data_IF_144170543897
#
_entry.id   IF_144170543897
#
_cell.length_a   1.000
_cell.length_b   1.000
_cell.length_c   1.000
_cell.angle_alpha   90.00
_cell.angle_beta   90.00
_cell.angle_gamma   90.00
#
_symmetry.space_group_name_H-M   'P 1'
#
loop_
_entity.id
_entity.type
_entity.pdbx_description
1 polymer ?
#
# COMPACT_ATOMS: atom_id res chain seq x y z
N UNK A 1 -6.35 -16.83 33.17
CA UNK A 1 -5.67 -15.54 33.68
C UNK A 1 -5.09 -14.96 32.32
N UNK A 2 -5.41 -13.70 31.54
CA UNK A 2 -4.74 -13.83 30.14
C UNK A 2 -3.39 -13.31 30.29
N UNK A 3 -2.76 -13.87 29.65
CA UNK A 3 -1.01 -13.52 29.83
C UNK A 3 -1.24 -12.02 29.27
N UNK A 4 -0.87 -11.04 29.08
CA UNK A 4 -0.73 -9.61 29.00
C UNK A 4 0.52 -9.78 27.89
N UNK A 5 0.24 -10.23 27.22
CA UNK A 5 1.28 -10.91 25.68
C UNK A 5 1.75 -9.30 25.50
N UNK A 6 3.44 -8.69 25.49
CA UNK A 6 3.35 -7.17 25.22
C UNK A 6 3.26 -7.21 23.89
N UNK A 7 2.62 -7.16 22.88
CA UNK A 7 2.57 -6.55 21.67
C UNK A 7 3.50 -5.43 21.08
N UNK A 8 4.11 -4.69 21.96
CA UNK A 8 4.84 -3.12 21.54
C UNK A 8 5.76 -3.70 20.84
N UNK A 9 6.29 -4.32 20.89
CA UNK A 9 8.02 -4.93 20.31
C UNK A 9 7.66 -5.36 19.00
N UNK A 10 6.81 -6.00 18.67
CA UNK A 10 6.13 -6.92 17.92
C UNK A 10 5.74 -5.75 16.53
N UNK A 11 4.85 -4.84 17.22
CA UNK A 11 4.09 -3.59 16.52
C UNK A 11 5.39 -2.46 15.98
N UNK A 12 6.29 -2.41 16.81
CA UNK A 12 7.23 -1.57 16.33
C UNK A 12 7.88 -1.78 15.20
N UNK A 13 8.23 -2.79 14.95
CA UNK A 13 8.96 -3.84 14.36
C UNK A 13 8.15 -4.02 13.09
N UNK A 14 7.34 -4.03 13.30
CA UNK A 14 6.06 -4.12 11.94
C UNK A 14 6.31 -2.62 11.62
N UNK A 15 5.63 -1.71 12.64
CA UNK A 15 5.99 -0.46 11.71
C UNK A 15 7.36 0.34 10.92
N UNK A 16 8.14 -0.20 11.51
CA UNK A 16 9.69 -0.19 10.29
C UNK A 16 9.47 -0.91 9.24
N UNK A 17 8.91 -2.07 9.29
CA UNK A 17 8.65 -2.88 7.92
C UNK A 17 7.66 -2.27 7.16
N UNK A 18 6.90 -1.69 7.69
CA UNK A 18 5.92 -0.02 6.68
C UNK A 18 6.18 0.67 6.33
N UNK A 19 7.23 1.26 7.20
CA UNK A 19 8.16 2.48 7.12
C UNK A 19 9.00 1.98 5.44
N UNK A 20 9.22 1.52 5.42
CA UNK A 20 10.61 0.73 4.39
C UNK A 20 9.91 0.45 3.13
N UNK A 21 8.57 0.00 3.25
CA UNK A 21 7.72 -0.05 2.01
C UNK A 21 7.23 1.42 1.39
N UNK A 22 6.91 2.30 2.39
CA UNK A 22 6.55 3.79 1.88
C UNK A 22 7.97 4.22 1.53
N UNK A 23 8.36 4.40 2.11
CA UNK A 23 10.39 5.28 1.60
C UNK A 23 10.76 4.38 0.15
N UNK A 24 10.58 2.88 -0.17
CA UNK A 24 11.23 2.49 -1.11
C UNK A 24 10.09 3.26 -2.34
N UNK A 25 8.77 3.33 -1.96
CA UNK A 25 7.70 3.86 -2.97
C UNK A 25 8.03 5.07 -3.23
N UNK A 26 8.56 6.20 -2.15
CA UNK A 26 8.73 7.80 -2.34
C UNK A 26 10.50 7.72 -3.03
N UNK A 27 11.10 7.07 -3.06
CA UNK A 27 11.96 6.75 -3.89
C UNK A 27 12.08 6.66 -5.70
N UNK A 28 11.20 6.10 -5.74
CA UNK A 28 10.70 5.62 -6.65
C UNK A 28 9.36 6.96 -7.84
N UNK A 29 8.82 7.79 -6.42
CA UNK A 29 8.37 8.89 -6.98
C UNK A 29 9.08 10.24 -7.14
N UNK A 30 10.15 9.97 -6.50
CA UNK A 30 10.95 11.32 -6.55
C UNK A 30 11.71 10.68 -8.23
N UNK A 31 12.39 9.65 -8.94
CA UNK A 31 13.13 9.15 -9.75
C UNK A 31 12.36 9.51 -10.97
N UNK A 32 10.62 9.78 -10.84
CA UNK A 32 9.84 10.25 -11.89
C UNK A 32 10.38 11.66 -12.73
N UNK A 33 10.47 12.36 -11.57
CA UNK A 33 10.41 14.23 -12.17
C UNK A 33 12.30 13.91 -12.70
N UNK A 34 12.78 13.25 -11.59
CA UNK A 34 14.45 13.30 -12.24
C UNK A 34 14.93 12.96 -13.29
N UNK A 35 14.05 11.53 -14.04
CA UNK A 35 14.87 10.48 -15.06
C UNK A 35 13.91 11.86 -16.16
N UNK A 36 12.84 12.67 -15.95
CA UNK A 36 12.27 13.31 -17.61
C UNK A 36 13.50 14.37 -17.55
N UNK A 37 14.18 15.31 -16.62
CA UNK A 37 14.62 15.61 -16.86
C UNK A 37 16.01 15.52 -17.47
N UNK A 38 16.45 14.97 -17.06
CA UNK A 38 17.71 14.19 -16.98
C UNK A 38 18.39 13.28 -17.93
N UNK A 39 17.16 12.08 -18.19
CA UNK A 39 17.20 11.45 -19.55
C UNK A 39 15.93 11.88 -20.77
N UNK A 40 15.33 13.16 -20.61
CA UNK A 40 14.97 13.40 -21.96
C UNK A 40 13.69 12.81 -21.95
N UNK A 41 13.36 11.80 -21.15
CA UNK A 41 11.66 10.48 -20.80
C UNK A 41 10.44 11.38 -20.94
N UNK A 42 9.99 11.07 -21.91
CA UNK A 42 8.33 11.72 -21.87
C UNK A 42 7.45 11.80 -20.94
N UNK A 43 6.37 12.41 -20.38
CA UNK A 43 5.92 12.38 -18.89
C UNK A 43 5.01 11.11 -19.16
N UNK A 44 4.33 10.62 -20.05
CA UNK A 44 3.56 8.87 -20.20
C UNK A 44 4.60 8.39 -19.93
N UNK A 45 5.71 8.04 -20.74
CA UNK A 45 7.17 7.06 -19.95
C UNK A 45 7.65 7.39 -18.66
N UNK A 46 7.60 8.31 -18.76
CA UNK A 46 7.88 8.13 -16.49
C UNK A 46 6.66 7.52 -15.97
N UNK A 47 5.81 7.57 -16.04
CA UNK A 47 4.59 7.09 -15.31
C UNK A 47 4.90 5.62 -15.37
N UNK A 48 5.57 4.81 -16.26
CA UNK A 48 5.94 3.69 -16.38
C UNK A 48 6.94 3.12 -15.25
N UNK A 49 7.55 3.91 -14.58
CA UNK A 49 8.36 3.74 -13.36
C UNK A 49 7.20 3.28 -12.30
N UNK A 50 5.78 4.18 -11.96
CA UNK A 50 5.27 3.94 -11.38
C UNK A 50 4.13 2.31 -11.94
N UNK A 51 3.73 2.19 -13.36
CA UNK A 51 3.33 1.11 -13.53
C UNK A 51 4.42 0.02 -13.24
N UNK A 52 5.45 -0.10 -13.51
CA UNK A 52 6.69 -1.32 -12.80
C UNK A 52 6.58 -1.24 -11.85
N UNK A 53 6.59 -0.67 -10.52
CA UNK A 53 6.75 -1.08 -9.41
C UNK A 53 5.00 -1.78 -8.84
N UNK A 54 3.98 -1.58 -9.61
CA UNK A 54 2.80 -2.14 -8.81
C UNK A 54 2.95 -3.54 -9.91
N UNK A 55 3.36 -3.96 -11.07
CA UNK A 55 2.95 -5.19 -11.97
C UNK A 55 3.20 -6.36 -10.95
N UNK A 56 4.76 -6.05 -10.24
CA UNK A 56 5.14 -7.34 -9.48
C UNK A 56 3.98 -7.96 -8.60
N UNK A 57 3.11 -7.19 -7.89
CA UNK A 57 2.10 -7.43 -7.09
C UNK A 57 1.13 -8.74 -8.18
N UNK A 58 0.41 -8.61 -9.09
CA UNK A 58 -0.18 -9.53 -9.74
C UNK A 58 0.49 -10.27 -9.79
N UNK A 59 2.13 -10.57 -10.41
CA UNK A 59 2.78 -11.67 -10.66
C UNK A 59 3.05 -12.58 -9.37
N UNK A 60 4.16 -11.98 -8.54
CA UNK A 60 4.34 -12.38 -7.24
C UNK A 60 3.57 -12.03 -6.37
N UNK A 61 2.36 -12.04 -5.94
CA UNK A 61 1.88 -12.35 -4.66
C UNK A 61 1.13 -13.76 -5.04
N UNK A 62 0.95 -14.28 -5.39
CA UNK A 62 0.69 -15.64 -5.14
C UNK A 62 1.85 -16.22 -4.77
N UNK A 63 2.90 -16.52 -5.48
CA UNK A 63 4.07 -16.87 -5.32
C UNK A 63 4.64 -16.39 -3.48
N UNK A 64 4.60 -15.07 -3.43
CA UNK A 64 4.86 -14.68 -2.16
C UNK A 64 3.76 -15.30 -1.18
N UNK A 65 2.76 -15.29 -1.34
CA UNK A 65 1.68 -16.44 -0.12
C UNK A 65 2.19 -17.69 -0.09
N UNK A 66 2.63 -18.27 -1.16
CA UNK A 66 3.07 -19.85 -1.09
C UNK A 66 4.66 -19.85 -0.60
N UNK A 67 5.15 -18.60 -0.46
CA UNK A 67 6.71 -18.68 0.26
C UNK A 67 6.66 -18.08 1.32
N UNK A 68 5.27 -18.13 2.41
CA UNK A 68 4.88 -17.23 3.70
C UNK A 68 4.36 -18.71 4.01
N UNK A 69 4.22 -19.87 3.22
CA UNK A 69 3.33 -21.13 3.71
C UNK A 69 4.75 -21.51 4.16
N UNK A 70 5.56 -21.82 3.27
CA UNK A 70 6.90 -23.13 3.41
C UNK A 70 7.70 -22.39 4.18
N UNK A 71 7.56 -20.96 4.14
CA UNK A 71 9.03 -20.56 5.44
C UNK A 71 8.56 -19.56 6.41
N UNK A 72 7.59 -19.40 6.43
CA UNK A 72 6.77 -18.58 7.64
C UNK A 72 6.95 -16.92 7.30
N UNK A 73 6.84 -16.04 7.88
CA UNK A 73 6.50 -14.88 7.87
C UNK A 73 8.27 -14.25 7.75
N UNK A 74 8.56 -14.81 8.95
CA UNK A 74 9.97 -14.04 9.73
C UNK A 74 10.98 -14.09 7.99
N UNK A 75 10.74 -15.33 7.76
CA UNK A 75 11.59 -15.48 6.64
C UNK A 75 11.43 -14.64 5.43
N UNK A 76 9.97 -14.53 4.92
CA UNK A 76 9.33 -13.66 4.09
C UNK A 76 10.16 -12.62 3.77
N UNK A 77 9.87 -12.04 5.01
CA UNK A 77 10.26 -10.81 5.39
C UNK A 77 11.32 -10.08 5.06
N UNK A 78 12.73 -11.55 5.41
CA UNK A 78 13.91 -11.35 5.13
C UNK A 78 14.20 -11.40 3.66
N UNK A 79 13.88 -12.72 3.00
CA UNK A 79 13.69 -12.74 2.03
C UNK A 79 13.27 -11.09 1.06
N UNK A 80 12.23 -10.61 0.90
CA UNK A 80 11.80 -9.31 0.77
C UNK A 80 12.91 -8.18 0.95
N UNK A 81 13.61 -7.85 1.90
CA UNK A 81 14.90 -7.12 2.58
C UNK A 81 16.29 -7.25 1.26
N UNK A 82 15.89 -8.54 0.96
CA UNK A 82 17.19 -8.87 -0.41
C UNK A 82 16.62 -8.76 -1.60
N UNK A 83 15.61 -8.51 -1.60
CA UNK A 83 15.12 -8.55 -3.19
C UNK A 83 14.99 -6.59 -3.14
N UNK A 84 15.19 -5.59 -2.25
CA UNK A 84 15.04 -4.41 -2.03
C UNK A 84 16.63 -4.22 -1.87
N UNK A 85 17.52 -4.97 -1.36
CA UNK A 85 18.94 -4.65 -1.87
C UNK A 85 19.14 -4.41 -2.99
N UNK A 86 18.71 -6.01 -3.69
CA UNK A 86 18.96 -5.87 -4.72
C UNK A 86 18.86 -4.73 -5.84
N UNK A 87 17.36 -4.69 -5.65
CA UNK A 87 16.57 -3.58 -6.76
C UNK A 87 17.81 -2.14 -6.23
N UNK A 88 17.63 -1.85 -5.39
CA UNK A 88 18.66 -0.53 -5.36
C UNK A 88 20.19 -1.01 -5.60
N UNK A 89 20.94 -2.12 -5.80
CA UNK A 89 21.55 -2.48 -6.75
C UNK A 89 21.74 -2.30 -8.80
N UNK A 90 20.83 -2.65 -9.06
CA UNK A 90 19.99 -2.40 -10.22
C UNK A 90 19.87 -1.10 -10.56
N UNK A 91 19.35 0.34 -9.50
CA UNK A 91 19.36 1.31 -9.90
C UNK A 91 20.48 2.33 -9.76
N UNK A 92 22.02 1.79 -9.03
CA UNK A 92 23.62 1.97 -9.53
C UNK A 92 23.58 1.63 -10.39
N UNK A 93 23.53 0.54 -11.12
CA UNK A 93 24.45 0.13 -12.42
C UNK A 93 22.71 0.79 -13.50
N UNK A 94 22.09 1.20 -12.97
CA UNK A 94 21.18 1.85 -13.97
C UNK A 94 21.46 3.52 -14.31
N UNK A 95 21.90 4.51 -12.82
CA UNK A 95 22.24 5.63 -13.07
C UNK A 95 23.79 5.69 -13.34
N UNK A 96 24.91 4.07 -13.55
CA UNK A 96 26.19 4.31 -14.61
C UNK A 96 25.91 4.40 -15.78
N UNK A 97 24.92 3.95 -15.98
CA UNK A 97 24.47 3.60 -17.90
C UNK A 97 23.38 4.78 -18.35
N UNK A 98 22.54 5.47 -17.61
CA UNK A 98 22.10 6.35 -17.81
C UNK A 98 20.61 5.41 -18.15
N UNK A 99 20.35 4.46 -18.08
CA UNK A 99 19.65 3.50 -19.06
C UNK A 99 18.17 3.81 -18.50
N UNK A 100 17.34 4.12 -19.05
CA UNK A 100 15.61 4.44 -18.87
C UNK A 100 15.57 2.76 -18.53
N UNK A 101 15.53 1.82 -19.25
CA UNK A 101 15.02 0.77 -19.38
C UNK A 101 15.50 -0.62 -18.29
N UNK A 102 16.68 0.20 -17.94
CA UNK A 102 17.72 -0.22 -16.35
C UNK A 102 16.88 0.02 -14.90
N UNK A 103 16.35 1.58 -15.27
CA UNK A 103 15.43 1.42 -13.78
C UNK A 103 14.04 1.62 -13.88
N UNK A 104 13.62 1.21 -14.93
CA UNK A 104 12.45 0.47 -15.03
C UNK A 104 12.48 -1.07 -14.47
N UNK A 105 13.83 -1.87 -14.89
CA UNK A 105 13.97 -2.90 -14.06
C UNK A 105 14.68 -2.90 -12.70
N UNK A 106 14.73 -2.02 -11.88
CA UNK A 106 15.07 -1.57 -10.88
C UNK A 106 13.78 -1.55 -10.10
N UNK A 107 12.70 -0.66 -10.76
CA UNK A 107 11.48 -0.01 -10.30
C UNK A 107 11.07 -1.91 -10.13
N UNK A 108 10.78 -2.36 -11.09
CA UNK A 108 10.18 -3.63 -11.09
C UNK A 108 10.71 -4.81 -10.13
N UNK A 109 11.98 -4.66 -9.74
CA UNK A 109 12.55 -5.35 -8.85
C UNK A 109 11.75 -4.72 -7.30
N UNK A 110 11.83 -3.83 -6.98
CA UNK A 110 11.59 -2.67 -6.08
C UNK A 110 10.01 -3.26 -5.77
N UNK A 111 8.91 -3.24 -6.62
CA UNK A 111 7.56 -3.89 -6.78
C UNK A 111 7.69 -5.21 -6.19
N UNK A 112 8.63 -5.88 -6.57
CA UNK A 112 8.75 -7.43 -6.01
C UNK A 112 9.49 -7.45 -5.02
N UNK A 113 9.95 -6.56 -4.37
CA UNK A 113 10.33 -7.15 -2.73
C UNK A 113 9.31 -6.23 -1.92
N UNK A 114 8.40 -5.45 -2.61
CA UNK A 114 7.21 -4.77 -1.69
C UNK A 114 5.93 -5.72 -2.03
N UNK A 115 5.82 -6.79 -3.06
CA UNK A 115 4.91 -7.61 -2.76
C UNK A 115 5.32 -9.03 -2.05
N UNK A 116 6.36 -9.35 -1.59
CA UNK A 116 6.60 -10.43 -0.90
C UNK A 116 6.77 -9.52 0.48
N UNK A 117 7.06 -8.25 0.81
CA UNK A 117 7.08 -7.94 2.07
C UNK A 117 5.58 -7.66 2.69
N UNK A 118 4.46 -7.22 1.98
CA UNK A 118 3.00 -6.79 2.01
C UNK A 118 2.02 -8.07 1.99
N UNK A 119 2.61 -8.75 1.32
CA UNK A 119 2.19 -10.29 1.48
C UNK A 119 2.45 -10.91 3.03
N UNK A 120 3.46 -10.91 3.41
CA UNK A 120 3.54 -10.77 4.90
C UNK A 120 3.06 -10.26 5.61
N UNK A 121 3.59 -9.44 5.82
CA UNK A 121 3.16 -8.29 6.85
C UNK A 121 1.94 -7.88 7.10
N UNK A 122 0.72 -7.43 5.92
CA UNK A 122 -0.20 -7.02 6.38
C UNK A 122 -1.67 -8.18 6.66
N UNK A 123 -1.36 -9.26 6.52
CA UNK A 123 -1.98 -10.71 7.49
C UNK A 123 -1.66 -10.31 8.57
N UNK A 124 0.07 -10.78 8.82
CA UNK A 124 0.28 -10.58 10.44
C UNK A 124 -0.16 -9.87 11.00
N UNK A 125 0.20 -8.73 10.93
CA UNK A 125 -0.56 -7.44 11.59
C UNK A 125 -1.93 -7.17 11.84
N UNK A 126 -2.53 -8.20 11.20
CA UNK A 126 -4.19 -8.57 11.41
C UNK A 126 -4.45 -9.46 12.17
N UNK A 127 -4.19 -10.64 11.99
CA UNK A 127 -3.76 -11.74 13.46
C UNK A 127 -3.60 -11.69 14.12
N UNK A 128 -2.36 -10.28 14.49
CA UNK A 128 -1.76 -9.98 15.40
C UNK A 128 -2.75 -9.40 16.66
N UNK A 129 -3.54 -10.35 17.57
CA UNK A 129 -4.63 -9.79 18.71
C UNK A 129 -5.46 -9.74 18.79
N UNK A 130 -6.35 -8.70 19.22
CA UNK A 130 -8.58 -8.84 18.91
C UNK A 130 -8.31 -8.50 17.08
N UNK A 131 -9.06 -9.26 16.55
CA UNK A 131 -9.84 -8.33 15.25
C UNK A 131 -10.64 -7.40 15.35
N UNK A 132 -11.35 -7.19 16.46
CA UNK A 132 -11.76 -5.62 16.21
C UNK A 132 -10.84 -4.68 16.46
N UNK A 133 -9.58 -4.96 16.89
CA UNK A 133 -8.83 -3.72 17.01
C UNK A 133 -7.80 -3.39 15.65
N UNK A 134 -7.94 -4.91 14.91
CA UNK A 134 -6.75 -4.96 13.43
C UNK A 134 -7.06 -3.98 12.82
N UNK A 135 -7.78 -3.12 12.65
CA UNK A 135 -7.82 -1.62 11.43
C UNK A 135 -7.21 -0.85 12.32
N UNK A 136 -7.44 -0.82 13.67
CA UNK A 136 -6.08 0.28 14.27
C UNK A 136 -4.95 0.30 14.69
N UNK A 137 -4.50 -0.95 14.54
CA UNK A 137 -2.85 -1.34 14.22
C UNK A 137 -2.77 -1.29 12.88
N UNK A 138 -3.20 -1.17 12.02
CA UNK A 138 -2.70 -0.84 10.48
C UNK A 138 -3.42 0.02 10.65
N UNK A 139 -3.75 1.02 10.99
CA UNK A 139 -3.36 2.66 10.87
C UNK A 139 -2.31 3.06 11.71
N UNK A 140 -2.06 2.73 12.48
CA UNK A 140 -0.20 2.60 13.09
C UNK A 140 0.34 2.27 11.91
N UNK A 141 0.24 1.41 11.21
CA UNK A 141 1.44 0.95 10.47
C UNK A 141 1.06 1.97 9.51
N UNK A 142 -0.35 2.09 8.85
CA UNK A 142 -0.32 3.13 7.68
C UNK A 142 0.55 4.73 7.78
N UNK A 143 0.36 4.98 8.71
CA UNK A 143 1.17 6.67 9.37
C UNK A 143 2.66 6.37 9.33
N UNK A 144 3.29 5.43 10.04
CA UNK A 144 4.52 4.88 9.09
C UNK A 144 4.89 4.56 7.95
N UNK A 145 3.86 4.23 7.17
CA UNK A 145 4.31 4.17 5.40
C UNK A 145 4.29 5.54 5.26
N UNK A 146 3.24 6.27 5.65
CA UNK A 146 3.03 7.52 4.85
C UNK A 146 3.84 8.74 5.72
N UNK A 147 4.35 8.41 6.37
CA UNK A 147 5.64 9.52 6.82
C UNK A 147 6.71 8.95 5.97
N UNK A 148 7.13 8.00 6.16
CA UNK A 148 8.30 7.81 4.80
C UNK A 148 8.30 8.14 3.39
N UNK A 149 7.21 8.15 2.56
CA UNK A 149 6.80 8.71 1.40
C UNK A 149 7.92 10.45 1.17
N UNK A 150 7.54 11.46 2.30
CA UNK A 150 7.88 12.66 1.84
C UNK A 150 9.44 12.37 2.46
N UNK A 151 10.07 11.68 3.77
CA UNK A 151 11.05 11.49 3.93
C UNK A 151 12.13 10.54 3.23
N UNK A 152 11.57 10.18 1.90
CA UNK A 152 12.79 9.09 0.51
C UNK A 152 13.37 10.16 0.33
N UNK A 153 12.75 11.87 -0.52
CA UNK A 153 13.50 11.90 -0.95
C UNK A 153 14.38 13.19 -0.04
N UNK A 154 13.65 13.47 1.19
CA UNK A 154 14.77 14.69 1.84
C UNK A 154 15.47 13.93 1.76
N UNK A 155 15.86 12.35 2.20
CA UNK A 155 16.98 11.83 2.29
C UNK A 155 17.97 11.92 1.41
N UNK A 156 17.45 11.56 -0.27
CA UNK A 156 17.96 11.46 -1.23
C UNK A 156 19.34 12.75 -1.29
N UNK A 157 18.20 13.98 -1.18
CA UNK A 157 18.88 15.29 -1.49
C UNK A 157 19.60 15.85 -0.21
N UNK A 158 19.43 15.12 1.26
CA UNK A 158 20.28 14.83 2.11
C UNK A 158 21.76 14.77 2.42
N UNK A 159 21.70 13.73 1.06
CA UNK A 159 23.01 12.88 1.01
C UNK A 159 23.56 13.14 -0.55
N UNK A 160 22.78 13.19 -1.36
CA UNK A 160 23.56 13.51 -2.64
C UNK A 160 23.61 15.01 -3.01
N UNK A 161 22.82 15.90 -2.36
CA UNK A 161 22.74 17.47 -2.61
C UNK A 161 21.54 17.89 -3.16
N UNK A 162 20.90 18.82 -3.36
CA UNK A 162 19.86 19.75 -4.49
C UNK A 162 19.79 19.85 -5.41
N UNK A 163 21.17 19.93 -6.21
CA UNK A 163 21.21 19.28 -7.64
C UNK A 163 21.27 18.26 -7.86
N UNK A 164 20.50 17.35 -8.07
CA UNK A 164 20.49 15.68 -8.08
C UNK A 164 20.92 15.13 -10.01
N UNK A 165 22.30 14.90 -9.87
CA UNK A 165 23.02 14.03 -11.29
C UNK A 165 22.76 12.73 -11.03
N UNK A 166 22.76 11.88 -11.43
CA UNK A 166 22.23 10.34 -12.27
C UNK A 166 23.67 9.67 -11.32
N UNK A 167 24.72 10.62 -11.27
CA UNK A 167 25.79 10.07 -10.42
C UNK A 167 25.67 9.95 -9.04
N UNK A 168 24.89 11.02 -8.43
CA UNK A 168 25.15 11.48 -7.37
C UNK A 168 24.34 10.72 -6.89
N UNK A 169 23.14 10.03 -6.99
CA UNK A 169 22.38 8.53 -6.58
C UNK A 169 22.85 7.79 -5.98
N UNK A 170 24.34 7.67 -6.32
CA UNK A 170 25.19 6.09 -5.45
C UNK A 170 25.16 6.06 -3.96
N UNK A 171 25.56 7.26 -3.76
CA UNK A 171 25.82 7.59 -2.20
C UNK A 171 24.77 6.92 -1.24
N UNK A 172 23.73 7.65 -1.48
CA UNK A 172 22.39 7.11 -1.04
C UNK A 172 21.56 5.63 -1.14
N UNK A 173 21.89 5.07 -2.36
CA UNK A 173 21.46 4.06 -2.66
C UNK A 173 22.48 3.08 -2.14
N UNK A 174 23.63 2.98 -1.87
CA UNK A 174 24.71 2.36 -1.20
C UNK A 174 23.94 2.59 0.54
N UNK A 175 23.79 3.56 0.92
CA UNK A 175 23.40 3.25 2.46
C UNK A 175 21.79 2.65 2.45
N UNK A 176 21.08 2.75 1.36
CA UNK A 176 19.80 2.32 1.34
C UNK A 176 20.12 0.58 1.62
N UNK A 177 20.85 0.06 0.16
CA UNK A 177 21.45 -1.40 0.54
C UNK A 177 21.71 -1.57 1.96
N UNK A 178 22.72 -1.30 2.38
CA UNK A 178 22.86 -1.43 3.60
C UNK A 178 21.72 -0.97 5.09
N UNK A 179 21.15 -0.35 5.03
CA UNK A 179 20.47 -0.67 5.48
C UNK A 179 19.02 -1.70 5.56
N UNK A 180 18.76 -2.11 4.08
CA UNK A 180 17.92 -3.27 3.72
C UNK A 180 18.31 -4.29 4.10
N UNK A 181 19.99 -4.80 3.86
CA UNK A 181 20.60 -6.18 4.00
C UNK A 181 20.28 -6.18 5.64
N UNK A 182 20.23 -4.79 6.64
CA UNK A 182 20.03 -4.56 8.26
C UNK A 182 19.23 -5.62 8.69
N UNK A 183 17.72 -4.80 7.80
CA UNK A 183 16.57 -5.02 8.16
C UNK A 183 16.08 -6.41 8.08
N UNK A 184 16.71 -7.07 6.65
CA UNK A 184 16.92 -8.21 6.10
C UNK A 184 17.36 -9.63 7.67
N UNK A 185 18.66 -9.69 8.06
CA UNK A 185 18.61 -9.82 9.03
C UNK A 185 17.85 -9.48 10.52
N UNK A 186 17.89 -8.67 11.14
CA UNK A 186 17.12 -8.09 11.98
C UNK A 186 15.45 -8.86 11.74
N UNK A 187 15.50 -9.33 10.80
CA UNK A 187 13.64 -9.64 10.63
C UNK A 187 13.78 -11.11 10.78
N UNK A 188 14.88 -12.09 10.77
CA UNK A 188 15.32 -13.14 11.25
C UNK A 188 15.25 -13.55 12.70
N UNK A 189 16.21 -12.42 13.72
CA UNK A 189 16.27 -12.11 15.16
C UNK A 189 15.09 -11.53 15.68
N UNK A 190 14.17 -11.05 15.08
CA UNK A 190 13.03 -9.90 15.96
C UNK A 190 12.65 -11.75 16.24
N UNK A 191 11.83 -10.67 17.71
CA UNK A 191 10.90 -11.78 18.64
C UNK A 191 9.27 -11.64 18.33
N UNK A 192 9.41 -11.67 16.70
CA UNK A 192 7.98 -11.70 16.85
C UNK A 192 7.26 -13.49 16.58
N UNK A 193 5.91 -13.58 17.67
CA UNK A 193 5.55 -14.86 17.91
C UNK A 193 4.77 -15.09 16.45
N UNK A 194 5.22 -16.39 16.80
CA UNK A 194 4.19 -17.43 15.61
C UNK A 194 2.89 -16.83 16.14
N UNK A 195 2.08 -16.73 15.02
CA UNK A 195 0.53 -15.97 14.91
C UNK A 195 -0.20 -16.87 14.02
N UNK A 196 -1.32 -16.99 14.34
CA UNK A 196 -2.18 -18.49 13.25
C UNK A 196 -3.29 -17.88 13.40
N UNK A 197 -4.11 -17.53 12.11
CA UNK A 197 -5.55 -16.75 12.46
C UNK A 197 -6.17 -18.05 12.95
N UNK A 198 -7.79 -18.10 13.77
CA UNK A 198 -9.20 -18.63 13.98
C UNK A 198 -8.79 -19.72 12.77
N UNK A 199 -8.93 -20.89 12.83
CA UNK A 199 -9.42 -22.34 12.05
C UNK A 199 -8.24 -22.62 10.85
N UNK A 200 -6.68 -21.78 11.24
CA UNK A 200 -5.59 -21.97 10.12
C UNK A 200 -5.36 -23.57 10.26
N UNK A 201 -5.56 -24.00 11.23
CA UNK A 201 -4.67 -25.30 11.62
C UNK A 201 -5.56 -26.52 11.52
N UNK A 202 -5.90 -27.63 10.54
CA UNK A 202 -6.52 -28.66 10.54
C UNK A 202 -6.72 -29.62 11.57
N UNK A 203 -5.72 -29.68 12.36
CA UNK A 203 -5.92 -30.88 13.50
C UNK A 203 -5.28 -30.29 14.60
N UNK A 204 -5.45 -28.88 14.95
CA UNK A 204 -5.71 -28.36 16.73
C UNK A 204 -7.03 -28.77 16.87
N UNK A 205 -7.33 -29.19 18.32
CA UNK A 205 -8.64 -29.14 18.79
C UNK A 205 -9.25 -27.82 18.90
N UNK A 206 -10.08 -27.16 18.30
CA UNK A 206 -10.67 -25.79 18.41
C UNK A 206 -10.60 -25.25 19.83
N UNK A 207 -9.67 -24.22 19.92
CA UNK A 207 -9.65 -23.68 21.25
C UNK A 207 -10.80 -22.75 21.57
N UNK A 208 -11.65 -22.46 21.00
CA UNK A 208 -12.91 -21.98 21.03
C UNK A 208 -14.04 -22.07 20.41
N UNK A 209 -15.38 -22.13 20.81
CA UNK A 209 -16.82 -22.56 19.46
C UNK A 209 -16.53 -21.72 18.42
N UNK A 210 -16.06 -20.51 18.23
CA UNK A 210 -15.74 -19.40 17.27
C UNK A 210 -14.75 -20.42 16.55
N UNK A 211 -13.38 -20.63 16.91
CA UNK A 211 -12.95 -21.32 15.88
C UNK A 211 -13.39 -22.51 15.47
N UNK A 212 -13.93 -23.40 15.85
CA UNK A 212 -14.99 -24.65 15.33
C UNK A 212 -15.51 -24.07 14.30
N UNK A 213 -16.62 -23.06 14.56
CA UNK A 213 -17.16 -22.63 13.02
C UNK A 213 -16.38 -22.22 11.83
N UNK A 214 -15.60 -21.35 12.30
CA UNK A 214 -14.46 -21.23 11.19
C UNK A 214 -14.19 -22.04 10.41
N UNK A 215 -13.14 -23.24 11.03
CA UNK A 215 -12.72 -24.27 10.32
C UNK A 215 -13.76 -25.31 9.89
N UNK A 216 -15.29 -25.03 10.22
CA UNK A 216 -16.26 -25.94 9.43
C UNK A 216 -16.46 -25.08 8.16
N UNK A 217 -16.57 -23.62 8.31
CA UNK A 217 -16.76 -23.21 7.20
C UNK A 217 -16.24 -22.97 6.07
N UNK A 218 -14.72 -22.83 6.38
CA UNK A 218 -13.42 -22.92 5.59
C UNK A 218 -13.11 -24.31 5.07
N UNK A 219 -13.34 -25.50 5.58
CA UNK A 219 -13.33 -26.78 5.12
C UNK A 219 -14.45 -27.26 4.59
N UNK A 220 -15.33 -26.38 4.72
CA UNK A 220 -16.69 -26.48 3.24
C UNK A 220 -16.92 -26.19 1.79
N UNK A 221 -15.55 -25.29 1.88
CA UNK A 221 -15.15 -24.89 1.02
C UNK A 221 -13.21 -25.48 -0.16
N UNK A 222 -13.55 -25.89 -1.43
CA UNK A 222 -12.55 -26.37 -2.01
C UNK A 222 -11.67 -25.59 -2.48
N UNK A 223 -11.93 -23.96 -2.97
CA UNK A 223 -11.40 -23.11 -3.25
C UNK A 223 -11.17 -21.38 -2.55
N UNK A 224 -10.08 -21.05 -2.41
CA UNK A 224 -9.92 -19.76 -1.90
C UNK A 224 -11.28 -18.83 -2.47
N UNK A 225 -11.36 -18.95 -4.03
CA UNK A 225 -12.14 -18.22 -4.98
C UNK A 225 -13.71 -18.47 -4.34
N UNK A 226 -14.31 -19.30 -3.43
CA UNK A 226 -15.53 -19.49 -3.28
C UNK A 226 -15.63 -18.82 -1.82
N UNK A 227 -14.88 -17.71 -1.42
CA UNK A 227 -15.31 -16.65 -0.13
C UNK A 227 -15.57 -15.29 -1.12
N UNK A 228 -16.88 -15.10 -1.14
CA UNK A 228 -17.24 -13.63 -2.14
C UNK A 228 -16.40 -12.53 -1.43
N UNK A 229 -16.51 -12.24 -0.37
CA UNK A 229 -16.08 -11.29 0.30
C UNK A 229 -14.67 -11.31 0.03
N UNK A 230 -13.60 -11.80 -0.07
CA UNK A 230 -12.02 -11.89 0.08
C UNK A 230 -12.14 -11.39 -1.19
N UNK A 231 -12.76 -12.19 -2.52
CA UNK A 231 -12.65 -11.71 -4.14
C UNK A 231 -13.50 -10.07 -4.05
N UNK A 232 -14.28 -9.70 -3.80
CA UNK A 232 -14.68 -8.34 -4.05
C UNK A 232 -13.99 -7.64 -3.51
N UNK A 233 -13.38 -8.12 -2.06
CA UNK A 233 -12.06 -7.01 -1.31
C UNK A 233 -10.92 -6.95 -2.00
N UNK A 234 -10.16 -8.55 -2.71
CA UNK A 234 -9.55 -8.14 -3.53
C UNK A 234 -9.75 -7.13 -4.73
N UNK A 235 -10.89 -6.48 -5.51
CA UNK A 235 -11.11 -5.65 -6.56
C UNK A 235 -11.76 -4.47 -5.42
N UNK A 236 -12.12 -4.49 -4.32
CA UNK A 236 -11.83 -3.29 -3.54
C UNK A 236 -10.88 -2.39 -3.24
N UNK A 237 -9.46 -3.47 -3.22
CA UNK A 237 -8.44 -2.84 -2.80
C UNK A 237 -8.05 -2.80 -4.17
N UNK A 238 -8.22 -2.73 -5.46
CA UNK A 238 -7.89 -2.75 -6.35
C UNK A 238 -7.81 -1.15 -7.12
N UNK A 239 -9.75 -0.77 -6.55
CA UNK A 239 -10.32 0.69 -7.17
C UNK A 239 -9.27 0.97 -6.17
N UNK A 240 -9.41 0.93 -4.79
CA UNK A 240 -8.60 1.60 -3.45
C UNK A 240 -7.31 2.15 -4.01
N UNK A 241 -6.38 1.26 -4.26
CA UNK A 241 -4.73 1.62 -4.82
C UNK A 241 -4.79 2.32 -5.77
N UNK A 242 -5.87 2.39 -6.73
CA UNK A 242 -5.56 3.76 -7.66
C UNK A 242 -6.03 4.24 -7.72
N UNK A 243 -7.70 4.80 -7.01
CA UNK A 243 -7.75 5.99 -6.46
C UNK A 243 -6.78 6.50 -5.48
N UNK A 244 -6.21 6.03 -4.78
CA UNK A 244 -5.10 6.90 -3.25
C UNK A 244 -4.11 7.14 -4.19
N UNK A 245 -3.18 6.00 -5.41
CA UNK A 245 -2.24 6.76 -5.90
C UNK A 245 -2.48 7.93 -7.01
N UNK A 246 -3.33 8.27 -7.98
CA UNK A 246 -3.96 9.14 -8.58
C UNK A 246 -3.63 10.45 -7.29
N UNK A 247 -4.30 10.43 -6.33
CA UNK A 247 -4.54 11.19 -5.55
C UNK A 247 -2.96 11.50 -4.59
N UNK A 248 -2.19 10.93 -4.68
CA UNK A 248 -1.11 11.03 -4.02
C UNK A 248 -0.02 11.37 -4.69
N UNK A 249 -0.07 11.07 -6.51
CA UNK A 249 0.95 11.12 -7.22
C UNK A 249 0.77 12.52 -8.39
N UNK A 250 -0.24 12.74 -8.82
CA UNK A 250 -1.10 13.54 -9.27
C UNK A 250 -1.12 15.62 -9.13
N UNK A 251 -1.46 15.60 -7.68
CA UNK A 251 -1.53 16.74 -7.29
C UNK A 251 -0.44 17.62 -7.71
N UNK A 252 0.62 17.34 -7.48
CA UNK A 252 1.99 18.58 -8.00
C UNK A 252 1.34 18.86 -9.71
N UNK A 253 1.09 17.46 -10.38
CA UNK A 253 0.88 17.77 -12.01
C UNK A 253 0.00 18.31 -12.27
N UNK A 254 -1.43 17.95 -11.13
CA UNK A 254 -2.74 18.96 -11.73
C UNK A 254 -2.96 20.16 -11.00
N UNK A 255 -2.18 20.46 -10.02
CA UNK A 255 -2.26 22.45 -9.90
C UNK A 255 -0.70 23.25 -10.53
N UNK A 256 -0.11 22.48 -11.70
CA UNK A 256 0.63 22.90 -12.36
C UNK A 256 -0.15 23.34 -13.88
N UNK A 257 -0.73 21.67 -14.49
CA UNK A 257 -1.82 21.77 -15.64
C UNK A 257 -3.16 23.08 -15.25
N UNK A 258 -3.71 23.08 -13.76
CA UNK A 258 -4.89 24.24 -13.97
C UNK A 258 -3.59 25.78 -13.65
N UNK A 259 -1.92 26.03 -13.92
CA UNK A 259 -1.80 27.35 -14.14
C UNK A 259 -1.58 27.53 -12.88
N UNK A 260 -1.80 26.81 -11.45
CA UNK A 260 -1.26 27.53 -10.14
C UNK A 260 0.11 27.68 -10.21
N UNK A 261 0.34 29.02 -9.43
CA UNK A 261 1.95 29.08 -9.35
C UNK A 261 2.28 28.35 -7.90
N UNK A 262 3.46 27.66 -7.45
CA UNK A 262 4.16 27.35 -7.05
C UNK A 262 3.66 26.17 -6.48
N UNK A 263 3.26 25.07 -7.21
CA UNK A 263 2.38 23.96 -7.29
C UNK A 263 3.28 23.08 -6.48
N UNK A 264 4.40 22.97 -6.21
CA UNK A 264 4.95 22.22 -5.32
C UNK A 264 4.82 22.08 -3.72
N UNK A 265 4.22 23.38 -3.25
CA UNK A 265 3.76 24.03 -1.95
C UNK A 265 2.20 23.22 -1.79
N UNK A 266 1.44 22.27 -2.77
CA UNK A 266 -0.09 21.82 -2.88
C UNK A 266 0.55 19.95 -2.56
N UNK A 267 1.85 19.79 -2.70
CA UNK A 267 2.27 18.42 -2.01
C UNK A 267 2.06 17.95 -0.44
N UNK A 268 2.08 18.39 0.41
CA UNK A 268 1.57 18.27 1.96
C UNK A 268 -0.06 17.94 1.99
N UNK A 269 -0.74 18.49 0.63
CA UNK A 269 -1.94 18.45 1.16
C UNK A 269 -2.30 16.62 1.59
N UNK A 270 -2.01 15.47 0.04
CA UNK A 270 -2.51 14.87 0.37
C UNK A 270 -1.69 14.34 2.07
N UNK A 271 -0.78 13.57 1.94
CA UNK A 271 -0.13 12.81 2.84
C UNK A 271 -0.54 13.75 4.84
N UNK A 272 -0.64 14.94 4.82
CA UNK A 272 -1.62 15.30 5.98
C UNK A 272 -2.73 15.02 6.17
N UNK A 273 -4.02 15.08 4.96
CA UNK A 273 -4.70 14.57 5.15
C UNK A 273 -5.20 13.20 5.53
N UNK A 274 -4.05 12.40 4.70
CA UNK A 274 -4.26 10.82 4.68
C UNK A 274 -3.75 10.47 6.34
N UNK A 275 -2.57 11.25 6.81
CA UNK A 275 -2.43 11.05 8.28
C UNK A 275 -3.05 11.94 9.07
N UNK A 276 -3.78 12.55 8.71
CA UNK A 276 -4.93 13.15 10.04
C UNK A 276 -6.43 11.89 10.22
N UNK A 277 -6.55 11.09 9.26
CA UNK A 277 -7.50 10.49 8.69
C UNK A 277 -6.94 8.84 9.36
N UNK A 278 -5.29 8.76 9.66
CA UNK A 278 -4.95 7.66 10.24
C UNK A 278 -5.07 7.69 12.08
N UNK A 279 -4.52 8.82 12.16
CA UNK A 279 -4.86 9.46 13.52
C UNK A 279 -6.05 9.34 14.35
N UNK A 280 -7.33 9.90 13.51
CA UNK A 280 -8.63 9.61 13.94
C UNK A 280 -8.87 8.21 14.16
N UNK A 281 -8.27 7.11 13.22
CA UNK A 281 -8.65 5.89 13.04
C UNK A 281 -8.25 5.47 14.38
N UNK A 282 -6.86 5.11 14.88
CA UNK A 282 -6.34 5.29 15.55
C UNK A 282 -6.79 5.52 17.29
N UNK A 283 -7.32 6.59 17.67
CA UNK A 283 -8.52 6.84 18.20
C UNK A 283 -9.75 6.70 18.78
N UNK A 284 -10.60 6.24 17.12
CA UNK A 284 -11.66 5.99 17.41
C UNK A 284 -12.04 4.74 17.06
N UNK A 285 -10.89 3.89 16.92
CA UNK A 285 -11.33 2.32 16.23
C UNK A 285 -11.16 1.60 17.71
N UNK A 286 -11.72 0.50 18.01
CA UNK A 286 -12.71 0.06 17.78
C UNK A 286 -13.70 1.01 18.82
N UNK A 287 -13.17 1.75 19.97
CA UNK A 287 -14.18 1.90 20.89
C UNK A 287 -15.42 3.08 20.59
N UNK A 288 -15.07 3.75 19.45
CA UNK A 288 -16.18 4.55 18.98
C UNK A 288 -17.03 4.51 18.04
N UNK A 289 -15.96 3.61 17.03
CA UNK A 289 -16.52 3.10 15.67
C UNK A 289 -16.23 1.74 15.51
N UNK A 290 -17.01 0.71 14.26
CA UNK A 290 -16.29 -0.46 14.05
C UNK A 290 -15.43 0.41 12.57
N UNK A 291 -14.83 -0.87 12.58
CA UNK A 291 -14.04 -1.08 11.04
C UNK A 291 -14.75 -0.93 9.81
N UNK A 292 -15.89 -1.89 9.83
CA UNK A 292 -17.22 -1.56 9.29
C UNK A 292 -17.67 0.07 8.66
N UNK A 293 -18.02 0.80 9.91
CA UNK A 293 -18.23 2.25 9.27
C UNK A 293 -17.83 3.19 9.16
N UNK A 294 -16.13 3.17 9.69
CA UNK A 294 -14.99 3.63 9.39
C UNK A 294 -14.72 3.34 7.54
N UNK A 295 -15.14 2.60 7.07
CA UNK A 295 -15.09 2.25 5.77
C UNK A 295 -15.93 3.13 4.94
N UNK A 296 -17.33 2.84 5.67
CA UNK A 296 -18.21 3.58 5.12
C UNK A 296 -18.13 5.28 4.71
N UNK A 297 -18.27 5.95 6.24
CA UNK A 297 -17.63 6.70 6.68
C UNK A 297 -16.59 7.58 5.36
N UNK A 298 -15.62 6.50 5.13
CA UNK A 298 -14.32 7.26 4.32
C UNK A 298 -14.86 6.86 2.76
N UNK A 299 -15.14 6.44 2.24
CA UNK A 299 -15.81 5.82 1.27
C UNK A 299 -16.84 7.23 0.66
N UNK A 300 -18.10 7.30 1.68
CA UNK A 300 -18.62 8.84 1.58
C UNK A 300 -18.16 10.17 1.22
N UNK A 301 -17.01 10.28 2.19
CA UNK A 301 -15.91 11.32 2.28
C UNK A 301 -14.89 11.27 0.43
N UNK A 302 -14.62 10.30 -0.01
CA UNK A 302 -14.07 10.17 -1.17
C UNK A 302 -15.10 10.46 -1.95
N UNK A 303 -16.22 9.77 -2.40
CA UNK A 303 -17.37 10.65 -3.36
C UNK A 303 -17.17 12.36 -3.65
N UNK A 304 -17.64 12.50 -2.18
CA UNK A 304 -17.70 13.94 -1.52
C UNK A 304 -16.23 14.52 -2.56
N UNK A 305 -15.34 14.14 -1.80
CA UNK A 305 -13.79 14.52 -2.58
C UNK A 305 -13.83 14.73 -3.87
N UNK A 306 -14.48 13.25 -4.57
CA UNK A 306 -13.97 13.57 -5.92
C UNK A 306 -14.97 14.58 -6.75
N UNK A 307 -16.03 14.54 -6.34
CA UNK A 307 -17.03 15.97 -6.69
C UNK A 307 -16.51 17.07 -6.79
N UNK A 308 -16.37 17.18 -5.53
CA UNK A 308 -15.79 18.69 -5.31
C UNK A 308 -14.18 18.60 -6.14
N UNK A 309 -13.24 18.33 -6.61
CA UNK A 309 -12.38 17.95 -7.34
C UNK A 309 -12.76 18.30 -8.87
N UNK A 310 -13.84 17.84 -9.32
CA UNK A 310 -14.08 18.04 -10.81
C UNK A 310 -15.24 18.85 -11.18
N UNK A 311 -16.04 19.52 -10.11
CA UNK A 311 -16.97 21.09 -10.23
C UNK A 311 -16.34 21.57 -9.74
N UNK A 312 -15.45 22.18 -8.60
CA UNK A 312 -15.16 23.21 -8.07
C UNK A 312 -14.04 23.79 -9.00
N UNK A 313 -13.78 25.20 -9.15
CA UNK A 313 -12.90 25.95 -10.01
C UNK A 313 -11.40 26.05 -9.41
N UNK A 314 -10.22 26.03 -9.78
CA UNK A 314 -8.54 26.37 -9.62
C UNK A 314 -8.32 25.97 -8.59
N UNK A 315 -7.48 26.68 -7.42
CA UNK A 315 -7.19 26.12 -6.10
C UNK A 315 -8.16 25.42 -5.27
N UNK A 316 -9.08 25.14 -5.24
CA UNK A 316 -10.06 24.91 -4.73
C UNK A 316 -10.27 23.26 -4.84
N UNK A 317 -10.08 23.51 -6.60
CA UNK A 317 -10.53 21.93 -6.81
C UNK A 317 -9.08 21.18 -6.45
N UNK A 318 -7.87 22.16 -6.07
CA UNK A 318 -6.76 21.25 -5.85
C UNK A 318 -6.59 20.63 -4.15
N UNK A 319 -7.48 21.52 -3.33
CA UNK A 319 -7.72 21.42 -2.12
C UNK A 319 -8.57 20.34 -2.07
N UNK A 320 -9.59 20.18 -2.71
CA UNK A 320 -10.64 18.94 -2.88
C UNK A 320 -9.88 17.27 -2.71
N UNK A 321 -8.24 17.59 -3.81
CA UNK A 321 -8.04 16.34 -3.56
C UNK A 321 -7.34 15.87 -1.96
N UNK A 322 -7.25 16.76 -1.26
CA UNK A 322 -6.95 16.58 0.29
C UNK A 322 -8.25 15.53 0.76
N UNK A 323 -9.82 15.93 0.42
CA UNK A 323 -10.95 15.13 0.92
C UNK A 323 -11.23 13.78 0.17
N UNK A 324 -10.55 13.60 -1.35
CA UNK A 324 -10.43 12.43 -1.63
C UNK A 324 -8.89 11.45 -0.76
N UNK A 325 -7.76 12.14 -0.35
CA UNK A 325 -6.76 11.80 0.55
C UNK A 325 -7.63 11.22 1.73
N UNK A 326 -8.30 12.20 2.51
CA UNK A 326 -8.72 11.92 4.11
C UNK A 326 -9.92 10.58 3.55
N UNK A 327 -10.45 10.44 2.56
CA UNK A 327 -11.52 9.35 2.53
C UNK A 327 -10.48 8.30 2.42
N UNK A 328 -9.65 7.71 1.26
CA UNK A 328 -8.98 6.88 1.60
C UNK A 328 -7.86 6.48 2.87
N UNK A 329 -8.00 7.03 3.81
CA UNK A 329 -6.67 6.97 5.15
C UNK A 329 -7.52 5.78 5.51
N UNK A 330 -8.97 5.65 6.22
CA UNK A 330 -8.91 4.32 6.87
C UNK A 330 -9.72 3.20 5.98
N UNK A 331 -9.79 3.19 4.87
CA UNK A 331 -10.30 2.10 3.58
C UNK A 331 -9.10 1.18 3.52
N UNK A 332 -7.70 1.29 3.61
CA UNK A 332 -6.75 0.43 3.65
C UNK A 332 -6.60 -0.51 5.24
N UNK A 333 -6.92 0.12 6.48
CA UNK A 333 -6.91 -0.55 7.44
C UNK A 333 -8.42 -1.21 7.68
N UNK A 334 -9.36 -0.94 7.43
CA UNK A 334 -10.68 -1.99 7.34
C UNK A 334 -10.88 -3.16 5.94
N UNK A 335 -10.05 -2.64 4.79
CA UNK A 335 -10.25 -3.74 3.88
C UNK A 335 -9.64 -5.26 4.25
N UNK A 336 -8.42 -5.33 5.04
CA UNK A 336 -8.01 -6.46 5.73
C UNK A 336 -8.69 -7.25 6.44
N UNK A 337 -9.16 -7.08 7.56
CA UNK A 337 -9.55 -7.36 8.42
C UNK A 337 -10.92 -8.05 7.74
N UNK A 338 -11.42 -7.15 7.27
CA UNK A 338 -13.28 -7.82 6.62
C UNK A 338 -13.14 -8.52 5.32
N UNK A 339 -12.18 -8.49 4.90
CA UNK A 339 -11.79 -9.36 3.43
C UNK A 339 -11.44 -10.39 3.92
N UNK A 340 -10.47 -10.63 4.97
CA UNK A 340 -9.58 -12.10 5.39
C UNK A 340 -10.63 -12.72 6.75
N UNK A 341 -11.99 -12.11 7.31
CA UNK A 341 -12.91 -12.89 8.21
C UNK A 341 -12.76 -14.06 7.39
N UNK A 342 -12.73 -15.36 8.77
CA UNK A 342 -13.31 -16.80 8.44
C UNK A 342 -13.10 -17.48 7.10
N UNK A 343 -11.63 -16.94 7.03
CA UNK A 343 -10.96 -17.93 5.70
C UNK A 343 -10.07 -18.95 6.55
N UNK A 344 -10.32 -19.10 7.87
CA UNK A 344 -9.50 -20.54 8.45
C UNK A 344 -7.87 -20.64 7.65
N UNK A 345 -7.80 -21.88 7.67
CA UNK A 345 -6.86 -22.76 6.08
C UNK A 345 -6.39 -21.84 4.91
N UNK A 346 -7.13 -20.78 4.35
CA UNK A 346 -6.59 -20.27 3.29
C UNK A 346 -6.59 -19.13 4.00
N UNK A 347 -6.29 -17.99 4.84
CA UNK A 347 -5.64 -16.89 4.92
C UNK A 347 -4.68 -16.61 4.75
N UNK A 348 -3.30 -17.68 4.95
CA UNK A 348 -1.99 -17.47 3.81
C UNK A 348 -1.94 -17.06 2.56
N UNK A 349 -3.26 -17.91 1.45
CA UNK A 349 -3.50 -17.75 0.46
C UNK A 349 -4.65 -16.20 -0.33
N UNK A 350 -5.48 -16.03 1.04
CA UNK A 350 -5.98 -14.89 0.86
C UNK A 350 -5.34 -13.94 1.36
N UNK A 351 -4.57 -13.67 1.66
CA UNK A 351 -3.64 -12.47 2.14
C UNK A 351 -2.71 -12.35 0.22
N UNK A 352 -2.06 -13.00 -0.68
CA UNK A 352 -1.92 -13.32 -1.75
C UNK A 352 -2.80 -12.69 -2.80
N UNK A 353 -4.34 -13.08 -2.60
CA UNK A 353 -5.10 -12.81 -3.76
C UNK A 353 -5.61 -11.30 -3.19
N UNK A 354 -5.47 -10.69 -1.93
CA UNK A 354 -5.74 -9.22 -1.60
C UNK A 354 -4.09 -8.34 -2.26
N UNK A 355 -3.35 -9.20 -1.81
CA UNK A 355 -1.97 -8.53 -2.72
C UNK A 355 -1.84 -7.87 -4.15
N UNK A 356 -2.49 -9.11 -4.70
CA UNK A 356 -2.71 -8.98 -6.27
C UNK A 356 -3.33 -7.68 -6.56
N UNK A 357 -4.32 -7.63 -5.89
CA UNK A 357 -5.20 -6.07 -5.99
C UNK A 357 -4.57 -4.86 -5.93
N UNK A 358 -3.24 -4.65 -5.57
CA UNK A 358 -2.35 -3.46 -5.74
C UNK A 358 -2.08 -3.11 -6.85
N UNK A 359 -1.80 -4.02 -7.79
CA UNK A 359 -2.01 -3.80 -9.39
C UNK A 359 -2.77 -2.21 -9.73
N UNK A 360 -3.98 -2.85 -8.99
CA UNK A 360 -4.40 -1.52 -9.41
C UNK A 360 -3.66 0.14 -10.05
N UNK A 361 -2.94 0.02 -8.53
CA UNK A 361 -2.15 1.53 -8.75
C UNK A 361 -1.65 1.46 -9.74
N UNK A 362 -0.90 0.31 -10.71
CA UNK A 362 -0.48 0.49 -12.01
C UNK A 362 -1.92 0.71 -13.46
N UNK A 363 -3.15 0.21 -12.87
CA UNK A 363 -3.65 0.37 -14.28
C UNK A 363 -4.62 1.43 -14.08
N UNK A 364 -4.96 1.96 -12.71
CA UNK A 364 -5.91 3.25 -12.80
C UNK A 364 -5.77 4.12 -13.23
N UNK A 365 -3.86 4.35 -12.41
CA UNK A 365 -3.25 5.41 -12.77
C UNK A 365 -2.60 5.48 -14.28
N UNK A 366 -2.34 4.63 -14.72
CA UNK A 366 -2.27 4.58 -16.46
C UNK A 366 -3.24 4.75 -17.32
N UNK A 367 -4.55 4.28 -16.76
CA UNK A 367 -6.28 5.03 -17.47
C UNK A 367 -6.04 6.89 -17.02
N UNK A 368 -5.87 7.04 -15.85
CA UNK A 368 -6.19 8.36 -16.00
C UNK A 368 -4.89 8.95 -16.53
N UNK A 369 -4.01 8.80 -16.68
CA UNK A 369 -2.69 9.42 -17.94
C UNK A 369 -3.93 9.73 -19.14
N UNK A 370 -4.51 8.84 -19.98
CA UNK A 370 -4.87 8.65 -20.66
C UNK A 370 -6.31 9.33 -20.67
N UNK A 371 -7.07 9.64 -19.84
CA UNK A 371 -7.83 10.28 -19.78
C UNK A 371 -7.63 12.15 -19.84
N UNK A 372 -6.46 12.26 -18.80
CA UNK A 372 -6.01 13.39 -18.85
C UNK A 372 -5.32 14.09 -20.10
N UNK A 373 -4.72 12.95 -20.53
CA UNK A 373 -4.40 14.05 -22.23
C UNK A 373 -5.44 14.23 -23.21
N UNK A 374 -6.38 13.31 -23.10
CA UNK A 374 -7.68 13.20 -24.09
C UNK A 374 -9.07 13.95 -23.29
N UNK A 375 -8.91 14.67 -22.11
CA UNK A 375 -10.03 15.56 -21.52
C UNK A 375 -9.78 16.65 -20.55
N UNK A 376 -8.33 16.13 -20.60
CA UNK A 376 -7.61 17.47 -19.78
C UNK A 376 -7.53 17.26 -18.29
N UNK A 377 -6.79 17.94 -17.25
CA UNK A 377 -6.61 17.39 -15.95
C UNK A 377 -7.69 17.08 -15.03
N UNK A 378 -8.42 17.97 -14.93
CA UNK A 378 -9.52 17.74 -14.46
C UNK A 378 -10.36 17.16 -14.36
N UNK A 379 -11.27 17.04 -15.40
CA UNK A 379 -12.05 16.14 -15.81
C UNK A 379 -11.17 14.20 -15.67
N UNK A 380 -10.22 14.24 -15.76
CA UNK A 380 -9.43 12.73 -15.46
C UNK A 380 -10.14 12.41 -14.11
N UNK A 381 -10.18 12.98 -13.35
CA UNK A 381 -10.47 12.70 -12.03
C UNK A 381 -12.05 12.01 -11.72
N UNK A 382 -12.85 12.13 -12.89
CA UNK A 382 -13.75 11.03 -12.79
C UNK A 382 -13.50 9.85 -12.99
N UNK A 383 -12.50 9.49 -13.57
CA UNK A 383 -12.69 8.07 -13.27
C UNK A 383 -11.87 7.44 -11.49
N UNK A 384 -12.27 8.29 -10.43
CA UNK A 384 -12.27 8.49 -9.09
C UNK A 384 -13.79 7.85 -8.63
N UNK A 385 -14.48 8.11 -9.23
CA UNK A 385 -15.54 7.99 -9.12
C UNK A 385 -16.29 6.30 -9.22
N UNK A 386 -16.29 5.67 -9.72
CA UNK A 386 -16.98 4.52 -10.45
C UNK A 386 -16.03 3.77 -9.29
N UNK A 387 -14.73 3.86 -9.36
CA UNK A 387 -13.61 3.45 -8.11
C UNK A 387 -14.35 3.41 -6.58
N UNK A 388 -14.56 4.55 -6.22
CA UNK A 388 -15.62 5.05 -4.95
C UNK A 388 -16.75 3.94 -4.80
N UNK A 389 -17.57 4.23 -5.98
CA UNK A 389 -18.88 3.51 -5.95
C UNK A 389 -19.04 1.56 -5.83
N UNK A 390 -18.05 1.53 -6.20
CA UNK A 390 -17.34 -0.09 -6.41
C UNK A 390 -17.03 -0.15 -4.59
N UNK A 391 -16.07 0.85 -4.25
CA UNK A 391 -15.89 0.34 -2.67
C UNK A 391 -16.57 0.33 -1.94
N UNK A 392 -17.87 1.74 -2.16
CA UNK A 392 -19.33 1.76 -1.09
C UNK A 392 -20.14 0.44 -1.63
N UNK A 393 -20.00 -0.23 -2.58
CA UNK A 393 -20.63 -1.62 -2.46
C UNK A 393 -19.99 -2.52 -1.99
N UNK A 394 -18.80 -2.53 -1.79
CA UNK A 394 -18.12 -3.54 -0.78
C UNK A 394 -18.36 -3.49 0.33
N UNK A 395 -18.15 -1.91 1.25
CA UNK A 395 -18.82 -1.21 2.08
C UNK A 395 -19.74 -2.16 2.42
N UNK A 396 -20.48 -1.52 2.10
CA UNK A 396 -22.29 -1.64 2.49
C UNK A 396 -23.02 -2.96 2.55
N UNK A 397 -22.91 -3.93 1.31
CA UNK A 397 -22.87 -5.19 1.23
C UNK A 397 -21.84 -6.15 0.93
N UNK A 398 -20.75 -6.10 0.35
CA UNK A 398 -19.61 -7.21 -0.30
C UNK A 398 -19.00 -8.03 0.76
N UNK A 399 -18.77 -7.04 1.50
CA UNK A 399 -17.52 -7.46 2.63
C UNK A 399 -18.72 -8.88 3.80
N UNK A 400 -19.96 -8.57 3.24
CA UNK A 400 -20.97 -9.51 4.91
C UNK A 400 -21.71 -10.99 3.34
N UNK A 401 -21.41 -11.10 2.37
CA UNK A 401 -20.94 -12.22 1.54
C UNK A 401 -20.23 -13.56 1.56
N UNK A 402 -21.10 -14.55 2.09
CA UNK A 402 -20.25 -15.73 2.77
C UNK A 402 -20.55 -16.68 1.55
#
# INVERSE_FOLDING_TARGET
>A
MSENKNYLVPIAFLGLMFFSCGFALGINSLLVPVLQELLNVPSAGAYLLIGATFIPFLIFGYPAGQLVKLIGYKRTMAVAFLFFALSFGVFIVSASQESFVLFLVASFCCGTANAFLQTAINPYITILGPVESAAKRISVMGICNKLAWPISPWFITLVAGEHLTVSQLDKPFYIIIAVFLALGVLSLMAPLPEVKAAGEDENEASNSAEDAQVSQYANSKKSIFQFPHLVLGAFAIFFYVGAETIALATLIDYAKGLGLENAENYSWITPLCISVGYISGVVLIPKYMSQTRALQICTIIAIVGTLLVVLLPGALSVFSIGIIALGCSLMWPAFWPLSMQDLGKFTKSGASVLTMGLIGGAVVTVLFGLLKDNYGPQNAYWICLPCFLYIAFFAFKGHKLR
#
